data_IF_764229066107
#
_entry.id   IF_764229066107
#
_cell.length_a   1.000
_cell.length_b   1.000
_cell.length_c   1.000
_cell.angle_alpha   90.00
_cell.angle_beta   90.00
_cell.angle_gamma   90.00
#
_symmetry.space_group_name_H-M   'P 1'
#
loop_
_entity.id
_entity.type
_entity.pdbx_description
1 polymer ?
#
# COMPACT_ATOMS: atom_id res chain seq x y z
N UNK A 1 3.35 -16.80 50.26
CA UNK A 1 2.18 -15.26 49.98
C UNK A 1 2.57 -15.19 48.65
N UNK A 2 1.09 -15.26 47.97
CA UNK A 2 0.99 -15.31 46.31
C UNK A 2 1.13 -13.97 46.24
N UNK A 3 1.27 -13.64 44.92
CA UNK A 3 1.56 -12.75 43.78
C UNK A 3 1.27 -13.27 42.34
N UNK A 4 0.41 -14.05 42.03
CA UNK A 4 -0.22 -14.19 40.90
C UNK A 4 -0.12 -12.65 40.08
N UNK A 5 0.23 -12.54 39.38
CA UNK A 5 0.61 -11.60 38.12
C UNK A 5 0.12 -11.97 37.17
N UNK A 6 -2.12 -11.59 37.17
CA UNK A 6 -2.98 -11.88 36.00
C UNK A 6 -2.02 -10.88 34.67
N UNK A 7 -1.72 -11.61 33.83
CA UNK A 7 -1.55 -10.82 32.81
C UNK A 7 -2.93 -10.09 32.12
N UNK A 8 -3.12 -8.98 32.57
CA UNK A 8 -4.32 -7.86 32.11
C UNK A 8 -3.88 -8.31 30.28
N UNK A 9 -4.37 -8.79 29.82
CA UNK A 9 -4.59 -8.83 28.09
C UNK A 9 -5.51 -6.80 28.40
N UNK A 10 -4.64 -5.88 27.86
CA UNK A 10 -5.25 -4.90 27.98
C UNK A 10 -5.19 -5.16 26.40
N UNK A 11 -6.49 -5.39 25.77
CA UNK A 11 -6.89 -4.67 24.11
C UNK A 11 -6.84 -2.79 24.33
N UNK A 12 -5.54 -2.41 23.82
CA UNK A 12 -5.05 -1.18 23.06
C UNK A 12 -5.93 -1.32 22.23
N UNK A 13 -6.93 -0.41 22.34
CA UNK A 13 -8.05 -0.41 21.14
C UNK A 13 -7.34 0.98 20.37
N UNK A 14 -5.91 0.55 19.52
CA UNK A 14 -5.20 1.70 19.08
C UNK A 14 -6.61 2.48 17.84
N UNK A 15 -7.36 3.13 18.19
CA UNK A 15 -7.79 4.41 17.21
C UNK A 15 -6.61 4.33 16.43
N UNK A 16 -7.04 3.35 15.75
CA UNK A 16 -5.96 3.49 13.85
C UNK A 16 -6.56 4.84 13.44
N UNK A 17 -6.32 5.94 13.28
CA UNK A 17 -6.43 7.28 12.59
C UNK A 17 -6.49 6.88 10.96
N UNK A 18 -7.34 5.79 10.41
CA UNK A 18 -6.85 5.30 8.63
C UNK A 18 -6.69 6.80 8.12
N UNK A 19 -5.96 7.16 7.40
CA UNK A 19 -5.83 7.88 6.69
C UNK A 19 -6.80 8.57 5.83
N UNK A 20 -7.72 9.03 6.05
CA UNK A 20 -8.63 10.69 5.42
C UNK A 20 -8.85 9.67 4.00
N UNK A 21 -10.16 9.55 3.49
CA UNK A 21 -9.82 8.86 2.20
C UNK A 21 -9.30 9.35 1.37
N UNK A 22 -7.81 8.87 0.65
CA UNK A 22 -6.83 9.57 0.05
C UNK A 22 -7.48 10.03 -1.28
N UNK A 23 -6.16 10.89 -1.20
CA UNK A 23 -6.42 11.88 -3.12
C UNK A 23 -5.32 11.20 -3.39
N UNK A 24 -5.66 10.51 -4.06
CA UNK A 24 -5.41 9.28 -5.34
C UNK A 24 -5.04 10.04 -6.44
N UNK A 25 -3.15 9.73 -6.80
CA UNK A 25 -2.58 10.42 -8.24
C UNK A 25 -2.49 9.58 -9.65
N UNK A 26 -2.75 9.79 -10.72
CA UNK A 26 -2.28 9.06 -11.54
C UNK A 26 -1.59 9.78 -12.70
N UNK A 27 -0.54 9.54 -12.73
CA UNK A 27 0.79 10.49 -13.50
C UNK A 27 0.10 9.95 -15.20
N UNK A 28 0.91 11.01 -16.26
CA UNK A 28 0.64 10.97 -17.45
C UNK A 28 1.30 9.42 -17.81
N UNK A 29 0.89 8.45 -18.72
CA UNK A 29 1.65 7.48 -19.63
C UNK A 29 2.68 8.39 -20.49
N UNK A 30 2.48 9.32 -21.11
CA UNK A 30 3.01 10.32 -22.31
C UNK A 30 2.59 11.24 -22.13
N UNK A 31 3.39 12.01 -22.27
CA UNK A 31 2.84 13.69 -23.09
C UNK A 31 3.89 13.84 -23.96
N UNK A 32 3.88 15.25 -24.77
CA UNK A 32 4.44 15.67 -26.16
C UNK A 32 3.70 17.10 -26.33
N UNK A 33 4.57 18.25 -26.24
CA UNK A 33 4.54 19.04 -27.63
C UNK A 33 4.62 19.00 -28.45
N UNK A 34 3.35 19.92 -29.04
CA UNK A 34 3.70 19.70 -30.97
C UNK A 34 3.76 20.67 -31.50
N UNK A 35 5.04 21.50 -32.09
CA UNK A 35 4.60 22.85 -33.37
C UNK A 35 4.56 22.40 -34.52
N UNK A 36 3.04 22.59 -34.85
CA UNK A 36 2.99 21.72 -36.33
C UNK A 36 3.47 20.18 -36.22
N UNK A 37 4.57 19.47 -37.58
CA UNK A 37 4.35 18.38 -37.31
C UNK A 37 5.86 18.13 -36.99
N UNK A 38 6.41 19.06 -35.69
CA UNK A 38 7.75 18.97 -35.45
C UNK A 38 7.04 18.50 -33.89
N UNK A 39 7.66 17.37 -33.33
CA UNK A 39 7.68 17.19 -31.71
C UNK A 39 8.67 17.66 -31.05
N UNK A 40 8.14 18.22 -29.86
CA UNK A 40 9.10 19.40 -28.80
C UNK A 40 9.19 18.23 -27.40
N UNK A 41 8.80 16.47 -27.62
CA UNK A 41 8.60 16.51 -26.04
C UNK A 41 10.45 16.66 -25.50
N UNK A 42 10.24 16.43 -24.16
CA UNK A 42 11.17 16.63 -23.40
C UNK A 42 12.62 17.41 -23.57
N UNK A 43 12.37 18.84 -24.44
CA UNK A 43 13.25 19.16 -25.10
C UNK A 43 13.58 20.58 -24.42
N UNK A 44 14.54 20.87 -23.41
CA UNK A 44 14.97 21.82 -22.70
C UNK A 44 14.92 23.13 -23.20
N UNK A 45 14.21 24.55 -22.98
CA UNK A 45 13.36 24.24 -21.57
C UNK A 45 11.82 24.28 -21.72
N UNK A 46 11.72 23.44 -22.48
CA UNK A 46 10.33 23.23 -22.97
C UNK A 46 8.89 22.35 -22.70
N UNK A 47 8.22 22.85 -21.47
CA UNK A 47 7.33 22.05 -21.10
C UNK A 47 5.75 22.24 -21.81
N UNK A 48 4.67 22.01 -21.52
CA UNK A 48 3.62 21.57 -22.17
C UNK A 48 3.16 23.15 -22.68
N UNK A 49 3.22 23.52 -23.71
CA UNK A 49 2.78 24.88 -24.47
C UNK A 49 1.50 24.80 -25.34
N UNK A 50 0.74 26.50 -24.98
CA UNK A 50 -0.33 26.12 -25.80
C UNK A 50 -0.61 27.99 -26.25
N UNK A 51 0.19 28.03 -27.36
CA UNK A 51 0.55 29.89 -27.62
C UNK A 51 -0.25 29.79 -29.24
N UNK A 52 0.95 29.21 -30.20
CA UNK A 52 0.34 29.40 -31.78
C UNK A 52 -0.48 28.24 -31.83
N UNK A 53 -1.54 28.25 -33.55
CA UNK A 53 -2.26 27.76 -33.81
C UNK A 53 -2.07 26.05 -33.97
N UNK A 54 -0.74 26.05 -34.46
CA UNK A 54 -0.04 24.65 -34.32
C UNK A 54 0.64 24.28 -33.12
N UNK A 55 0.65 25.09 -31.93
CA UNK A 55 1.02 24.87 -30.73
C UNK A 55 0.51 23.93 -29.83
N UNK A 56 0.97 22.74 -29.60
CA UNK A 56 -0.42 21.88 -29.00
C UNK A 56 0.41 21.40 -28.25
N UNK A 57 -0.71 21.13 -26.57
CA UNK A 57 0.08 19.70 -26.19
C UNK A 57 -0.79 18.00 -25.63
N UNK A 58 -0.63 16.93 -26.06
CA UNK A 58 -0.97 15.87 -25.70
C UNK A 58 -0.56 15.29 -24.42
N UNK A 59 -1.40 14.88 -23.63
CA UNK A 59 -1.68 14.05 -22.14
C UNK A 59 -2.03 12.63 -22.44
N UNK A 60 -2.00 11.58 -21.89
CA UNK A 60 -1.91 10.17 -22.12
C UNK A 60 -2.33 10.03 -20.30
N UNK A 61 -3.35 9.40 -20.13
CA UNK A 61 -3.14 8.84 -19.12
C UNK A 61 -4.37 7.24 -19.28
N UNK A 62 -4.23 6.36 -17.92
CA UNK A 62 -4.85 5.64 -17.76
C UNK A 62 -6.04 5.24 -16.98
N UNK A 63 -6.87 5.25 -17.15
CA UNK A 63 -8.09 5.81 -15.84
C UNK A 63 -8.22 4.35 -15.02
N UNK A 64 -8.70 4.79 -13.66
CA UNK A 64 -8.77 3.95 -12.84
C UNK A 64 -10.14 3.56 -13.01
N UNK A 65 -10.44 2.12 -13.12
CA UNK A 65 -12.07 1.58 -12.62
C UNK A 65 -12.99 1.90 -11.79
N UNK A 66 -12.58 2.68 -10.90
CA UNK A 66 -12.81 3.09 -9.71
C UNK A 66 -13.85 4.22 -9.94
N UNK A 67 -15.36 4.27 -9.30
CA UNK A 67 -16.38 5.75 -9.53
C UNK A 67 -15.53 6.75 -8.67
N UNK A 68 -15.40 8.05 -8.83
CA UNK A 68 -15.05 8.84 -7.96
C UNK A 68 -15.91 10.22 -7.93
N UNK A 69 -15.84 10.77 -6.63
CA UNK A 69 -16.63 12.05 -5.92
C UNK A 69 -15.79 13.43 -6.66
N UNK A 70 -14.49 13.32 -6.98
CA UNK A 70 -13.62 14.08 -7.64
C UNK A 70 -12.46 13.80 -8.46
N UNK A 71 -12.25 13.78 -9.15
CA UNK A 71 -11.19 14.11 -10.34
C UNK A 71 -10.98 15.82 -10.95
N UNK A 72 -9.68 15.87 -10.74
CA UNK A 72 -8.88 17.11 -11.32
C UNK A 72 -8.39 16.54 -11.84
N UNK A 73 -7.95 17.19 -13.58
CA UNK A 73 -6.03 17.42 -14.14
C UNK A 73 -5.93 18.86 -13.33
N UNK A 74 -4.29 18.65 -13.10
CA UNK A 74 -3.57 19.19 -12.16
C UNK A 74 -2.20 19.98 -13.06
N UNK A 75 -2.18 21.17 -13.43
CA UNK A 75 -1.10 21.69 -14.72
C UNK A 75 -0.05 22.46 -13.81
N UNK A 76 0.77 22.12 -13.90
CA UNK A 76 1.84 23.39 -12.71
C UNK A 76 2.47 24.46 -14.31
N UNK A 77 2.37 25.44 -13.44
CA UNK A 77 3.04 26.79 -14.29
C UNK A 77 3.99 27.54 -13.93
N UNK A 78 5.03 28.32 -14.47
CA UNK A 78 6.17 28.40 -13.96
C UNK A 78 6.60 30.07 -14.52
N UNK A 79 5.98 30.47 -16.33
CA UNK A 79 6.09 30.94 -16.90
C UNK A 79 6.19 32.37 -16.42
N UNK A 80 6.21 33.77 -16.97
CA UNK A 80 5.61 34.85 -17.04
C UNK A 80 4.48 35.42 -17.82
N UNK A 81 2.94 35.46 -17.56
CA UNK A 81 2.07 35.57 -18.54
C UNK A 81 1.89 37.32 -18.59
N UNK A 82 1.58 37.96 -19.48
CA UNK A 82 0.84 39.20 -19.47
C UNK A 82 -0.47 39.32 -19.52
N UNK A 83 -0.91 38.80 -20.41
CA UNK A 83 -2.10 38.34 -20.63
C UNK A 83 -3.02 37.23 -20.46
N UNK A 84 -4.29 37.27 -19.66
CA UNK A 84 -4.85 36.12 -19.29
C UNK A 84 -4.84 35.08 -20.43
N UNK A 85 -5.13 33.56 -20.60
CA UNK A 85 -4.88 32.60 -21.36
C UNK A 85 -6.08 31.61 -20.86
N UNK A 86 -7.09 31.42 -21.77
CA UNK A 86 -8.28 30.66 -21.75
C UNK A 86 -7.67 29.31 -22.63
N UNK A 87 -7.17 28.05 -21.54
CA UNK A 87 -6.87 26.86 -22.02
C UNK A 87 -8.36 26.30 -22.32
N UNK A 88 -8.49 25.35 -23.32
CA UNK A 88 -9.58 24.50 -23.91
C UNK A 88 -8.87 23.15 -23.92
N UNK A 89 -9.30 22.01 -23.14
CA UNK A 89 -9.14 20.84 -22.74
C UNK A 89 -10.18 19.94 -23.81
N UNK A 90 -9.38 19.32 -25.01
CA UNK A 90 -10.24 18.05 -25.50
C UNK A 90 -9.83 16.66 -25.14
N UNK A 91 -10.62 15.85 -25.36
CA UNK A 91 -10.24 14.45 -24.95
C UNK A 91 -11.11 13.22 -25.60
N UNK A 92 -10.18 12.29 -25.75
CA UNK A 92 -10.64 11.41 -26.31
C UNK A 92 -10.02 9.65 -26.14
N UNK A 93 -10.71 8.85 -26.48
CA UNK A 93 -9.52 6.99 -26.67
C UNK A 93 -8.94 7.44 -27.33
N UNK A 94 -7.41 7.56 -26.95
CA UNK A 94 -6.85 7.83 -28.02
C UNK A 94 -5.07 7.02 -27.24
N UNK A 95 -4.15 6.91 -28.11
CA UNK A 95 -2.68 6.59 -27.73
C UNK A 95 -1.99 6.95 -28.30
N UNK A 96 -0.51 7.41 -28.06
CA UNK A 96 0.46 7.98 -28.90
C UNK A 96 1.85 7.58 -28.24
N UNK A 97 2.49 7.56 -28.31
CA UNK A 97 4.32 7.23 -28.43
C UNK A 97 4.67 8.80 -28.35
N UNK A 98 5.22 9.20 -27.32
CA UNK A 98 5.69 10.68 -26.90
C UNK A 98 6.75 11.06 -27.91
N UNK A 99 7.52 10.00 -28.16
CA UNK A 99 9.22 10.28 -28.74
C UNK A 99 8.77 10.05 -30.12
N UNK A 100 7.55 9.49 -30.56
CA UNK A 100 7.48 9.76 -32.08
C UNK A 100 6.32 10.18 -32.85
N UNK A 101 5.21 10.84 -32.03
CA UNK A 101 4.35 10.85 -32.24
C UNK A 101 4.49 12.75 -32.75
N UNK A 102 3.75 12.83 -34.12
CA UNK A 102 3.81 14.18 -34.91
C UNK A 102 2.62 14.45 -35.65
N UNK A 103 1.55 14.16 -35.46
CA UNK A 103 -0.13 14.55 -35.42
C UNK A 103 -0.46 15.49 -34.99
N UNK A 104 -0.52 16.85 -35.15
CA UNK A 104 -0.54 17.69 -33.88
C UNK A 104 -2.09 18.33 -34.24
N UNK A 105 -3.12 18.05 -35.18
CA UNK A 105 -4.15 18.45 -35.53
C UNK A 105 -5.11 17.43 -35.36
N UNK A 106 -4.86 15.70 -34.61
CA UNK A 106 -5.86 15.53 -34.38
C UNK A 106 -6.93 15.44 -33.31
N UNK A 107 -6.24 16.10 -32.41
CA UNK A 107 -6.97 16.87 -30.90
C UNK A 107 -8.08 17.20 -31.15
N UNK A 108 -8.12 18.38 -32.01
CA UNK A 108 -8.72 19.61 -32.78
C UNK A 108 -10.61 19.15 -32.54
N UNK A 109 -10.61 17.51 -33.15
CA UNK A 109 -11.71 16.49 -33.34
C UNK A 109 -12.42 16.06 -32.10
N UNK A 110 -11.71 16.13 -31.41
CA UNK A 110 -12.24 15.64 -29.72
C UNK A 110 -13.28 16.34 -29.66
N UNK A 111 -13.94 15.47 -28.36
CA UNK A 111 -15.06 15.86 -27.26
C UNK A 111 -14.32 17.58 -26.57
N UNK A 112 -15.09 18.25 -26.03
CA UNK A 112 -14.71 19.11 -25.31
C UNK A 112 -15.06 18.69 -24.01
N UNK A 113 -14.03 18.45 -23.20
CA UNK A 113 -14.05 18.09 -21.73
C UNK A 113 -14.19 19.30 -20.74
N UNK A 114 -13.36 20.80 -21.08
CA UNK A 114 -13.47 21.64 -20.40
C UNK A 114 -12.65 22.57 -20.74
N UNK A 115 -12.71 23.71 -20.11
CA UNK A 115 -11.63 25.31 -19.90
C UNK A 115 -11.44 25.58 -18.73
N UNK A 116 -9.88 26.10 -18.46
CA UNK A 116 -10.15 26.83 -17.52
C UNK A 116 -9.01 27.95 -18.22
N UNK A 117 -9.57 29.10 -16.75
CA UNK A 117 -8.01 30.43 -17.31
C UNK A 117 -6.85 29.97 -16.54
N UNK A 118 -5.85 30.68 -17.02
CA UNK A 118 -4.71 30.90 -16.67
C UNK A 118 -4.46 32.67 -16.83
N UNK A 119 -4.64 32.80 -15.35
CA UNK A 119 -4.37 34.44 -15.01
C UNK A 119 -2.89 34.72 -15.42
N UNK A 120 -2.74 36.17 -15.74
CA UNK A 120 -1.83 36.92 -16.59
C UNK A 120 -1.51 37.88 -15.38
N UNK A 121 -0.60 36.49 -14.24
CA UNK A 121 0.19 37.27 -13.07
C UNK A 121 1.68 37.26 -13.40
N UNK A 122 2.52 37.90 -13.38
CA UNK A 122 3.57 38.22 -13.27
C UNK A 122 3.96 37.04 -11.81
N UNK A 123 4.59 35.88 -11.86
CA UNK A 123 5.16 34.92 -11.18
C UNK A 123 6.76 35.24 -10.95
N UNK A 124 7.67 36.25 -10.24
CA UNK A 124 8.79 36.16 -9.39
C UNK A 124 9.00 34.38 -8.62
N UNK A 125 10.39 34.09 -8.76
CA UNK A 125 10.89 32.94 -7.40
C UNK A 125 10.17 33.23 -6.10
N UNK A 126 9.88 32.14 -5.53
CA UNK A 126 10.16 30.56 -5.63
C UNK A 126 9.06 29.86 -5.75
N UNK A 127 7.84 30.80 -6.91
CA UNK A 127 6.35 30.40 -7.20
C UNK A 127 6.53 29.56 -8.53
N UNK A 128 5.88 28.13 -7.91
CA UNK A 128 4.77 27.51 -8.83
C UNK A 128 3.38 27.68 -9.22
N UNK A 129 2.80 28.07 -10.02
CA UNK A 129 1.31 28.02 -9.88
C UNK A 129 0.53 26.46 -10.28
N UNK A 130 -0.66 26.34 -9.80
CA UNK A 130 -1.14 24.85 -10.11
C UNK A 130 -2.44 25.39 -10.25
N UNK A 131 -2.69 25.02 -11.08
CA UNK A 131 -4.01 24.75 -12.29
C UNK A 131 -4.90 23.69 -11.95
N UNK A 132 -6.28 24.03 -11.67
CA UNK A 132 -7.13 22.71 -11.42
C UNK A 132 -8.09 23.10 -12.48
N UNK A 133 -8.60 21.68 -13.27
CA UNK A 133 -9.57 21.55 -14.28
C UNK A 133 -10.35 20.44 -13.45
N UNK A 134 -11.69 20.46 -13.20
CA UNK A 134 -12.68 19.16 -12.58
C UNK A 134 -12.76 18.32 -14.02
N UNK A 135 -12.20 17.45 -13.83
CA UNK A 135 -12.53 15.85 -14.87
C UNK A 135 -13.46 15.31 -14.07
N UNK A 136 -14.10 15.33 -13.36
CA UNK A 136 -14.79 14.45 -12.33
C UNK A 136 -15.83 13.97 -13.19
N UNK A 137 -17.26 14.37 -14.32
CA UNK A 137 -17.41 13.61 -14.82
C UNK A 137 -16.93 12.69 -15.97
N UNK A 138 -16.07 13.67 -16.88
CA UNK A 138 -15.51 13.50 -17.98
C UNK A 138 -14.69 11.24 -17.29
N UNK A 139 -14.31 11.95 -16.39
CA UNK A 139 -13.19 10.20 -15.69
C UNK A 139 -14.11 9.43 -15.63
N UNK A 140 -15.36 9.88 -14.98
CA UNK A 140 -16.34 8.62 -14.64
C UNK A 140 -17.44 8.20 -15.90
N UNK A 141 -17.08 8.72 -17.00
CA UNK A 141 -17.66 8.37 -18.04
C UNK A 141 -16.62 7.26 -18.96
N UNK A 142 -15.23 7.57 -17.92
CA UNK A 142 -14.07 6.81 -19.11
C UNK A 142 -13.61 5.53 -18.25
N UNK A 143 -14.29 4.98 -17.52
CA UNK A 143 -13.33 4.33 -16.26
C UNK A 143 -13.08 3.22 -17.11
N UNK A 144 -11.53 2.54 -16.46
CA UNK A 144 -10.90 1.64 -17.32
C UNK A 144 -10.24 1.51 -18.69
N UNK A 145 -10.41 2.88 -19.38
CA UNK A 145 -9.20 3.09 -20.24
C UNK A 145 -8.30 4.33 -20.42
N UNK A 146 -7.96 3.84 -21.59
CA UNK A 146 -6.50 4.99 -21.47
C UNK A 146 -7.38 5.97 -22.46
N UNK A 147 -6.68 7.35 -22.50
CA UNK A 147 -7.86 8.45 -22.47
C UNK A 147 -5.92 9.23 -23.13
N UNK A 148 -6.34 10.27 -23.85
CA UNK A 148 -5.56 11.18 -23.93
C UNK A 148 -6.42 12.38 -24.05
N UNK A 149 -5.84 13.76 -23.25
CA UNK A 149 -6.14 14.65 -23.48
C UNK A 149 -4.65 16.10 -24.15
N UNK A 150 -6.20 16.68 -24.87
CA UNK A 150 -5.65 17.66 -25.91
C UNK A 150 -6.20 19.44 -25.73
N UNK A 151 -4.24 19.89 -25.11
CA UNK A 151 -4.47 21.02 -24.98
C UNK A 151 -4.04 22.24 -25.83
N UNK A 152 -5.25 23.32 -26.27
CA UNK A 152 -5.22 24.34 -27.16
C UNK A 152 -5.56 25.28 -26.82
N UNK A 153 -6.03 26.16 -27.34
CA UNK A 153 -6.94 27.45 -27.35
C UNK A 153 -7.84 28.41 -28.84
N UNK A 154 -8.86 28.39 -28.36
CA UNK A 154 -9.64 29.39 -29.41
C UNK A 154 -9.00 30.88 -29.73
N UNK A 155 -8.27 31.12 -28.77
CA UNK A 155 -8.15 32.50 -28.94
C UNK A 155 -6.06 32.77 -29.24
N UNK A 156 -5.96 33.55 -29.21
CA UNK A 156 -4.67 33.77 -28.95
C UNK A 156 -4.24 35.31 -28.24
N UNK A 157 -4.22 35.54 -26.90
CA UNK A 157 -4.18 36.80 -26.70
C UNK A 157 -2.62 37.60 -26.82
N UNK A 158 -1.62 36.86 -26.89
CA UNK A 158 -0.49 37.30 -27.27
C UNK A 158 0.38 36.70 -28.15
N UNK A 159 1.29 36.96 -29.05
CA UNK A 159 2.09 36.32 -29.99
C UNK A 159 3.48 36.03 -29.61
N UNK A 160 4.11 36.83 -28.30
CA UNK A 160 5.47 36.48 -28.24
C UNK A 160 5.25 35.78 -26.55
N UNK A 161 4.25 35.80 -25.70
CA UNK A 161 4.46 34.90 -24.88
C UNK A 161 2.86 33.99 -24.45
N UNK A 162 3.34 32.94 -24.13
CA UNK A 162 1.91 31.93 -23.79
C UNK A 162 2.54 30.74 -22.63
N UNK A 163 1.04 30.27 -22.42
CA UNK A 163 1.45 29.72 -20.99
C UNK A 163 2.31 27.92 -21.62
N UNK A 164 3.35 27.87 -20.91
CA UNK A 164 4.10 26.89 -20.76
C UNK A 164 3.40 25.96 -18.81
N UNK A 165 3.52 24.84 -19.48
CA UNK A 165 3.25 24.01 -18.28
C UNK A 165 4.01 23.13 -17.71
N UNK A 166 4.22 22.30 -16.63
CA UNK A 166 5.37 21.28 -16.56
C UNK A 166 5.16 20.10 -17.54
N UNK A 167 6.34 19.33 -18.05
CA UNK A 167 5.91 18.31 -18.42
C UNK A 167 6.17 17.19 -17.96
N UNK A 168 5.92 15.82 -18.26
CA UNK A 168 6.09 14.49 -17.58
C UNK A 168 7.84 14.68 -16.58
N UNK A 169 8.58 14.77 -17.92
CA UNK A 169 9.97 14.94 -17.60
C UNK A 169 10.52 15.90 -16.84
N UNK A 170 9.92 17.03 -16.18
CA UNK A 170 10.25 18.33 -15.42
C UNK A 170 11.21 19.36 -15.86
N UNK A 171 11.22 19.46 -17.54
CA UNK A 171 12.34 20.34 -18.39
C UNK A 171 11.93 21.53 -18.28
N UNK A 172 10.63 22.32 -17.94
CA UNK A 172 10.15 23.67 -17.64
C UNK A 172 10.92 24.03 -16.40
N UNK A 173 11.00 23.13 -15.23
CA UNK A 173 11.36 23.19 -13.95
C UNK A 173 12.77 23.38 -13.58
N UNK A 174 13.33 22.62 -14.56
CA UNK A 174 15.09 22.29 -14.76
C UNK A 174 15.39 22.10 -13.50
N UNK A 175 14.73 20.81 -13.38
CA UNK A 175 14.89 19.88 -12.17
C UNK A 175 14.34 18.60 -12.62
N UNK A 176 15.65 17.88 -13.20
CA UNK A 176 15.49 16.82 -14.18
C UNK A 176 14.58 15.44 -13.28
N UNK A 177 13.36 15.01 -13.92
CA UNK A 177 12.64 13.85 -12.87
C UNK A 177 12.07 14.24 -11.72
N UNK A 178 11.73 15.64 -11.70
CA UNK A 178 10.87 15.84 -10.52
C UNK A 178 9.31 15.50 -10.42
N UNK A 179 8.50 14.38 -10.15
CA UNK A 179 7.29 14.02 -10.82
C UNK A 179 6.27 14.76 -9.93
N UNK A 180 6.54 15.22 -8.79
CA UNK A 180 5.67 16.31 -8.05
C UNK A 180 5.26 17.10 -8.55
N UNK A 181 5.36 17.92 -10.08
CA UNK A 181 5.29 18.98 -10.75
C UNK A 181 4.97 19.00 -12.12
N UNK A 182 5.40 17.75 -12.69
CA UNK A 182 4.55 17.26 -13.64
C UNK A 182 2.76 17.31 -14.22
N UNK A 183 2.22 17.07 -14.76
CA UNK A 183 1.12 16.41 -15.33
C UNK A 183 0.42 15.85 -14.63
N UNK A 184 -1.36 15.68 -13.69
CA UNK A 184 -1.36 14.46 -13.14
C UNK A 184 -2.93 14.59 -12.94
N UNK A 185 -3.56 13.41 -12.97
CA UNK A 185 -4.94 13.53 -12.47
C UNK A 185 -4.91 13.22 -10.88
N UNK A 186 -5.62 13.99 -10.22
CA UNK A 186 -6.12 14.04 -8.58
C UNK A 186 -7.68 13.88 -8.51
N UNK A 187 -7.50 12.54 -7.73
CA UNK A 187 -8.87 11.92 -7.27
C UNK A 187 -9.70 11.77 -6.19
N UNK A 188 -10.41 11.58 -6.19
CA UNK A 188 -11.06 10.96 -4.79
C UNK A 188 -12.21 9.88 -4.92
N UNK A 189 -12.27 8.70 -4.47
CA UNK A 189 -12.70 8.08 -5.02
C UNK A 189 -14.94 8.48 -4.34
N UNK A 190 -15.90 8.15 -5.09
CA UNK A 190 -16.97 8.15 -4.60
C UNK A 190 -17.49 7.67 -3.34
N UNK A 191 -18.20 8.80 -2.41
CA UNK A 191 -18.35 8.43 -1.35
C UNK A 191 -19.86 7.13 -1.20
N UNK A 192 -19.98 6.52 -2.44
CA UNK A 192 -20.74 5.33 -2.51
C UNK A 192 -19.81 4.02 -2.71
N UNK A 193 -18.65 4.37 -2.60
CA UNK A 193 -17.40 3.01 -3.14
C UNK A 193 -17.02 2.51 -1.94
N UNK A 194 -17.67 0.92 -1.40
CA UNK A 194 -16.83 0.81 -0.33
C UNK A 194 -15.58 0.50 0.19
N UNK A 195 -14.96 0.55 1.38
CA UNK A 195 -13.39 0.07 1.45
C UNK A 195 -13.04 -1.09 2.36
N UNK A 196 -12.15 -2.00 2.08
CA UNK A 196 -11.69 -3.21 2.82
C UNK A 196 -10.40 -2.91 4.34
N UNK A 197 -10.92 -2.47 5.24
CA UNK A 197 -10.03 -2.14 6.52
C UNK A 197 -9.97 -2.75 7.64
N UNK A 198 -8.46 -3.37 7.38
CA UNK A 198 -8.23 -4.12 9.33
C UNK A 198 -8.19 -3.84 10.48
N UNK A 199 -8.13 -4.10 11.29
CA UNK A 199 -7.78 -3.40 12.23
C UNK A 199 -6.69 -3.50 13.12
N UNK A 200 -5.52 -4.64 12.38
CA UNK A 200 -4.33 -4.86 12.49
C UNK A 200 -3.82 -5.26 10.92
N UNK A 201 -2.81 -4.95 11.05
CA UNK A 201 -1.39 -5.46 10.27
C UNK A 201 -1.11 -6.77 9.61
N UNK A 202 -0.48 -7.49 11.33
CA UNK A 202 -0.31 -9.00 11.60
C UNK A 202 -0.75 -9.10 12.67
N UNK A 203 -0.56 -10.55 12.95
CA UNK A 203 -1.08 -11.47 14.51
C UNK A 203 0.11 -12.10 14.45
N UNK A 204 0.41 -11.52 15.80
CA UNK A 204 1.51 -12.49 16.36
C UNK A 204 1.23 -13.36 17.53
N UNK A 205 1.37 -14.36 17.31
CA UNK A 205 0.52 -15.14 18.32
C UNK A 205 1.91 -16.49 19.37
N UNK A 206 1.87 -16.79 19.95
CA UNK A 206 3.25 -18.15 20.87
C UNK A 206 2.42 -19.00 22.05
N UNK A 207 2.51 -20.25 21.86
CA UNK A 207 2.44 -21.16 22.57
C UNK A 207 2.96 -21.82 23.04
N UNK A 208 2.76 -22.78 24.38
CA UNK A 208 4.47 -23.82 24.63
C UNK A 208 4.02 -24.75 24.28
N UNK A 209 4.67 -26.03 24.14
CA UNK A 209 4.39 -26.91 23.85
C UNK A 209 3.26 -27.99 24.14
N UNK A 210 2.26 -28.58 23.47
CA UNK A 210 1.12 -29.47 24.40
C UNK A 210 0.17 -28.26 25.39
N UNK A 211 0.34 -27.18 25.09
CA UNK A 211 -0.95 -26.16 25.56
C UNK A 211 -1.72 -26.16 24.62
N UNK A 212 -3.08 -25.56 24.68
CA UNK A 212 -4.01 -24.85 23.61
C UNK A 212 -3.84 -23.30 23.64
N UNK A 213 -3.55 -22.97 22.51
CA UNK A 213 -3.04 -21.22 22.20
C UNK A 213 -4.88 -21.30 22.14
N UNK A 214 -5.06 -19.41 22.84
CA UNK A 214 -6.55 -19.35 22.75
C UNK A 214 -6.37 -18.39 21.09
N UNK A 215 -8.18 -18.23 21.04
CA UNK A 215 -7.76 -17.53 19.95
C UNK A 215 -7.90 -16.23 19.91
N UNK A 216 -7.47 -15.48 18.62
CA UNK A 216 -7.15 -14.04 18.38
C UNK A 216 -8.54 -13.74 16.92
N UNK A 217 -8.54 -12.47 17.49
CA UNK A 217 -9.29 -11.58 16.55
C UNK A 217 -8.84 -10.32 15.87
N UNK A 218 -9.20 -10.41 14.69
CA UNK A 218 -9.77 -8.72 14.29
C UNK A 218 -11.31 -7.94 13.60
N UNK A 219 -10.91 -6.75 13.40
CA UNK A 219 -11.97 -6.45 12.47
C UNK A 219 -12.11 -6.41 11.36
N UNK A 220 -13.10 -6.26 10.59
CA UNK A 220 -12.95 -6.00 9.19
C UNK A 220 -14.07 -4.54 9.55
N UNK A 221 -13.86 -4.05 8.56
CA UNK A 221 -14.37 -2.51 8.62
C UNK A 221 -14.60 -1.55 6.97
N UNK A 222 -15.68 -1.14 7.04
CA UNK A 222 -16.28 0.04 5.96
C UNK A 222 -15.97 1.24 5.86
N UNK A 223 -14.47 1.38 6.03
CA UNK A 223 -14.86 2.72 6.21
C UNK A 223 -14.95 3.78 5.46
N UNK A 224 -15.51 3.84 4.53
CA UNK A 224 -16.42 4.89 3.59
C UNK A 224 -17.72 4.37 3.01
N UNK A 225 -18.35 4.66 2.16
CA UNK A 225 -19.81 4.18 2.29
C UNK A 225 -20.00 3.41 0.94
N UNK A 226 -21.18 2.82 0.86
CA UNK A 226 -21.60 1.85 0.23
C UNK A 226 -21.84 0.82 0.90
N UNK A 227 -22.28 -0.54 0.12
CA UNK A 227 -22.27 -1.48 1.07
C UNK A 227 -20.92 -2.58 0.70
N UNK A 228 -20.27 -2.65 1.70
CA UNK A 228 -19.34 -4.03 1.25
C UNK A 228 -19.36 -5.41 1.35
N UNK A 229 -19.49 -6.42 0.35
CA UNK A 229 -19.60 -7.51 0.74
C UNK A 229 -18.13 -7.99 0.51
N UNK A 230 -18.10 -9.16 1.71
CA UNK A 230 -16.58 -9.44 1.64
C UNK A 230 -16.73 -11.17 1.82
N UNK A 231 -15.47 -11.51 1.00
CA UNK A 231 -15.31 -13.07 1.91
C UNK A 231 -13.66 -13.02 2.63
N UNK A 232 -13.21 -13.99 3.52
CA UNK A 232 -11.97 -14.53 4.25
C UNK A 232 -11.67 -15.65 3.83
N UNK A 233 -10.59 -15.74 3.17
CA UNK A 233 -9.98 -17.13 2.81
C UNK A 233 -8.36 -17.05 3.85
N UNK A 234 -7.88 -18.16 4.15
CA UNK A 234 -6.80 -18.47 4.87
C UNK A 234 -6.03 -19.42 3.71
N UNK A 235 -4.69 -20.04 4.08
CA UNK A 235 -3.74 -20.88 3.10
C UNK A 235 -3.20 -22.13 3.83
N UNK A 236 -3.64 -22.06 5.05
CA UNK A 236 -2.91 -23.00 6.02
C UNK A 236 -4.01 -24.05 6.89
N UNK A 237 -3.98 -25.37 7.17
CA UNK A 237 -5.16 -26.18 8.00
C UNK A 237 -5.09 -26.01 9.28
N UNK A 238 -3.88 -25.33 10.06
CA UNK A 238 -3.82 -25.27 11.33
C UNK A 238 -4.44 -24.00 11.79
N UNK A 239 -5.04 -23.65 10.83
CA UNK A 239 -5.84 -21.93 11.34
C UNK A 239 -7.34 -22.29 9.72
N UNK A 240 -8.21 -21.16 10.96
CA UNK A 240 -9.67 -21.23 10.49
C UNK A 240 -10.30 -19.93 10.83
N UNK A 241 -10.84 -19.35 10.45
CA UNK A 241 -11.88 -17.57 10.29
C UNK A 241 -13.10 -18.17 10.05
N UNK A 242 -14.16 -17.43 11.37
CA UNK A 242 -15.20 -16.80 11.43
C UNK A 242 -16.01 -15.73 12.11
N UNK A 243 -16.34 -15.42 11.76
CA UNK A 243 -17.72 -15.88 10.22
C UNK A 243 -16.47 -15.64 9.21
N UNK A 244 -17.06 -16.01 8.56
CA UNK A 244 -15.58 -16.41 7.34
C UNK A 244 -15.93 -15.10 5.94
N UNK A 245 -17.21 -14.45 6.18
CA UNK A 245 -18.04 -13.39 5.15
C UNK A 245 -18.80 -12.33 5.79
N UNK A 246 -18.90 -11.32 5.38
CA UNK A 246 -19.77 -10.57 5.78
C UNK A 246 -20.57 -9.40 4.95
N UNK A 247 -21.37 -8.91 5.19
CA UNK A 247 -21.50 -7.05 4.55
C UNK A 247 -21.61 -6.45 5.44
N UNK A 248 -21.45 -5.44 5.82
CA UNK A 248 -21.18 -3.93 6.18
C UNK A 248 -21.42 -2.46 5.32
N UNK A 249 -22.64 -2.38 5.90
CA UNK A 249 -23.03 -0.69 5.15
C UNK A 249 -21.58 0.54 6.13
N UNK A 250 -21.54 1.62 5.50
CA UNK A 250 -21.06 2.54 5.97
C UNK A 250 -20.81 2.60 7.19
N UNK A 251 -19.28 3.00 7.03
CA UNK A 251 -18.81 3.23 9.12
C UNK A 251 -19.35 1.61 9.76
N UNK A 252 -19.70 0.83 9.45
CA UNK A 252 -20.01 -0.80 10.11
C UNK A 252 -18.56 -1.08 10.09
N UNK A 253 -18.41 -2.46 11.20
CA UNK A 253 -17.84 -3.03 11.14
C UNK A 253 -18.08 -4.31 12.08
N UNK A 254 -17.10 -5.21 11.90
CA UNK A 254 -17.24 -6.87 12.29
C UNK A 254 -15.97 -7.68 13.14
N UNK A 255 -15.85 -8.25 13.83
CA UNK A 255 -15.02 -8.58 14.17
C UNK A 255 -15.13 -10.06 13.68
N UNK A 256 -13.77 -10.90 13.58
CA UNK A 256 -13.65 -11.85 13.32
C UNK A 256 -12.44 -13.05 13.94
N UNK A 257 -12.92 -14.16 14.56
CA UNK A 257 -12.39 -14.61 15.04
C UNK A 257 -11.22 -15.89 14.35
N UNK A 258 -9.86 -15.38 14.85
CA UNK A 258 -9.49 -16.87 14.36
C UNK A 258 -9.00 -18.46 15.38
N UNK A 259 -9.17 -19.36 15.35
CA UNK A 259 -9.09 -20.16 16.08
C UNK A 259 -7.63 -21.15 15.15
N UNK A 260 -7.35 -21.53 16.00
CA UNK A 260 -5.77 -22.71 15.71
C UNK A 260 -6.07 -24.08 16.05
N UNK A 261 -5.52 -24.93 15.40
CA UNK A 261 -5.45 -26.37 15.67
C UNK A 261 -4.20 -26.95 15.02
N UNK A 262 -2.96 -26.92 16.32
CA UNK A 262 -1.90 -27.01 16.35
C UNK A 262 -1.08 -28.01 17.27
N UNK A 263 -2.15 -29.42 18.04
CA UNK A 263 -2.24 -30.51 18.77
C UNK A 263 -0.90 -31.54 18.00
N UNK A 264 -1.03 -31.44 16.59
CA UNK A 264 0.22 -32.77 16.03
C UNK A 264 0.93 -31.91 15.64
N UNK A 265 1.36 -30.72 15.72
CA UNK A 265 2.70 -29.55 15.35
C UNK A 265 3.93 -29.47 16.28
N UNK A 266 5.00 -30.12 15.57
CA UNK A 266 6.04 -29.79 16.41
C UNK A 266 6.77 -28.41 16.38
N UNK A 267 7.67 -28.14 17.93
CA UNK A 267 8.19 -26.84 18.15
C UNK A 267 8.67 -26.05 16.72
N UNK A 268 8.21 -24.94 16.87
CA UNK A 268 8.72 -23.84 15.49
C UNK A 268 7.68 -23.00 15.39
N UNK A 269 7.78 -21.95 14.14
CA UNK A 269 7.39 -21.07 13.48
C UNK A 269 6.78 -21.25 12.51
N UNK A 270 5.35 -21.22 12.84
CA UNK A 270 4.12 -21.21 11.51
C UNK A 270 3.85 -19.53 11.03
N UNK A 271 3.76 -20.07 9.25
CA UNK A 271 3.27 -18.81 9.14
C UNK A 271 1.92 -18.89 8.37
N UNK A 272 0.70 -18.09 8.28
CA UNK A 272 -0.27 -18.70 6.85
C UNK A 272 -0.54 -16.85 7.20
N UNK A 273 -1.40 -16.59 6.36
CA UNK A 273 -1.86 -15.38 5.40
C UNK A 273 -3.64 -15.65 5.01
N UNK A 274 -4.09 -14.95 6.16
CA UNK A 274 -5.60 -14.92 5.74
C UNK A 274 -5.61 -13.70 4.94
N UNK A 275 -6.47 -13.64 3.77
CA UNK A 275 -6.76 -12.95 3.00
C UNK A 275 -8.36 -12.46 3.03
N UNK A 276 -8.60 -11.18 3.03
CA UNK A 276 -10.15 -10.48 3.13
C UNK A 276 -10.18 -9.63 1.43
N UNK A 277 -11.22 -10.37 0.70
CA UNK A 277 -11.39 -9.80 -0.18
C UNK A 277 -12.56 -9.68 -0.33
N UNK A 278 -12.78 -8.28 -1.57
CA UNK A 278 -14.19 -8.03 -2.34
C UNK A 278 -15.00 -9.14 -2.98
N UNK A 279 -16.15 -9.23 -2.10
CA UNK A 279 -17.37 -10.67 -2.85
C UNK A 279 -18.53 -9.83 -3.89
N UNK A 280 -18.34 -9.54 -4.40
CA UNK A 280 -18.89 -8.63 -4.81
C UNK A 280 -19.96 -7.51 -5.02
N UNK A 281 -19.15 -6.45 -4.20
CA UNK A 281 -19.73 -5.42 -3.85
C UNK A 281 -20.41 -4.54 -5.49
N UNK A 282 -21.32 -3.65 -4.86
CA UNK A 282 -21.29 -2.90 -6.22
C UNK A 282 -21.62 -1.63 -5.77
N UNK A 283 -20.55 0.12 -6.14
CA UNK A 283 -19.39 -0.82 -6.84
C UNK A 283 -18.67 -1.22 -6.31
N UNK A 284 -17.37 -2.07 -6.88
CA UNK A 284 -16.73 -2.77 -6.51
C UNK A 284 -16.34 -1.97 -5.29
N UNK A 285 -15.62 -2.98 -4.21
CA UNK A 285 -14.57 -2.25 -2.91
C UNK A 285 -12.90 -1.69 -3.40
N UNK A 286 -12.59 -0.41 -3.55
CA UNK A 286 -11.70 0.12 -3.36
C UNK A 286 -10.37 -0.56 -2.27
N UNK A 287 -9.50 -1.03 -2.92
CA UNK A 287 -8.67 -2.20 -2.03
C UNK A 287 -9.59 -3.44 -2.48
N UNK A 288 -9.67 -4.43 -3.20
CA UNK A 288 -10.39 -5.24 -3.62
C UNK A 288 -10.09 -6.80 -2.74
N UNK A 289 -8.52 -6.52 -2.08
CA UNK A 289 -8.27 -7.48 -1.10
C UNK A 289 -7.04 -7.13 -0.11
N UNK A 290 -7.55 -7.50 1.00
CA UNK A 290 -6.17 -6.85 1.93
C UNK A 290 -5.34 -8.03 2.34
N UNK A 291 -4.57 -8.74 2.86
CA UNK A 291 -3.88 -9.52 3.27
C UNK A 291 -3.20 -9.41 4.89
N UNK A 292 -3.90 -10.18 5.83
CA UNK A 292 -3.15 -10.43 7.13
C UNK A 292 -2.61 -11.45 7.39
N UNK A 293 -1.04 -11.14 7.71
CA UNK A 293 0.05 -12.12 8.01
C UNK A 293 -0.55 -12.51 9.28
N UNK A 294 0.18 -13.73 9.83
CA UNK A 294 -0.10 -14.39 10.63
C UNK A 294 0.80 -15.32 11.47
N UNK A 295 1.97 -14.93 12.17
CA UNK A 295 3.03 -15.93 12.61
C UNK A 295 2.36 -16.43 14.08
N UNK A 296 2.13 -17.77 14.14
CA UNK A 296 2.49 -18.15 15.59
C UNK A 296 4.05 -19.62 15.84
N UNK A 297 4.56 -19.11 16.90
CA UNK A 297 5.81 -19.91 17.62
C UNK A 297 4.94 -20.29 18.79
N UNK A 298 5.04 -22.25 18.13
CA UNK A 298 5.30 -23.30 19.20
C UNK A 298 6.19 -23.15 19.60
N UNK A 299 6.75 -23.10 21.25
CA UNK A 299 7.86 -23.28 21.99
C UNK A 299 7.71 -23.96 22.79
N UNK A 300 9.28 -24.24 23.37
CA UNK A 300 9.60 -25.15 24.38
C UNK A 300 10.28 -24.75 25.02
N UNK A 301 11.21 -25.41 26.04
CA UNK A 301 12.01 -24.74 27.42
C UNK A 301 13.10 -24.88 26.01
N UNK A 302 14.23 -23.94 27.12
CA UNK A 302 15.49 -23.71 26.18
C UNK A 302 16.44 -24.83 26.47
N UNK A 303 16.17 -25.83 27.42
CA UNK A 303 17.15 -27.22 27.32
C UNK A 303 16.29 -28.33 26.25
N UNK A 304 15.29 -27.77 25.52
CA UNK A 304 14.96 -29.12 24.29
C UNK A 304 15.45 -28.37 23.20
N UNK A 305 17.27 -28.64 22.89
CA UNK A 305 17.83 -28.74 21.95
C UNK A 305 17.21 -29.40 20.55
N UNK A 306 15.95 -30.52 20.20
CA UNK A 306 15.99 -30.88 18.79
C UNK A 306 14.59 -30.45 19.01
N UNK A 307 14.35 -29.61 19.64
CA UNK A 307 12.83 -29.11 19.62
C UNK A 307 11.79 -29.92 18.95
N UNK A 308 11.43 -31.64 19.40
CA UNK A 308 10.87 -32.28 19.92
C UNK A 308 9.84 -32.46 20.95
N UNK A 309 10.26 -31.20 21.82
CA UNK A 309 9.12 -30.52 23.21
C UNK A 309 9.40 -31.70 24.20
N UNK A 310 10.06 -32.29 24.93
CA UNK A 310 10.76 -32.65 25.52
C UNK A 310 12.36 -32.28 25.77
N UNK A 311 12.63 -33.03 26.84
CA UNK A 311 14.04 -32.56 27.56
C UNK A 311 14.61 -34.07 28.06
N UNK A 312 15.30 -34.42 27.00
CA UNK A 312 16.04 -36.11 27.35
C UNK A 312 17.50 -36.47 26.75
N UNK A 313 17.70 -37.10 26.67
CA UNK A 313 19.10 -38.08 25.97
C UNK A 313 19.62 -37.29 24.66
N UNK A 314 18.78 -37.24 23.92
CA UNK A 314 18.71 -36.61 22.47
C UNK A 314 19.11 -35.32 22.53
N UNK A 315 18.56 -34.15 23.52
CA UNK A 315 19.14 -33.14 23.96
C UNK A 315 20.31 -32.80 24.51
N UNK A 316 20.47 -34.05 25.67
CA UNK A 316 21.59 -33.82 26.59
C UNK A 316 23.18 -34.79 25.82
N UNK A 317 22.70 -35.08 24.52
CA UNK A 317 23.82 -35.42 23.40
C UNK A 317 24.09 -33.91 22.74
N UNK A 318 23.17 -33.15 22.04
CA UNK A 318 23.72 -31.86 21.37
C UNK A 318 24.17 -31.08 22.76
N UNK A 319 23.45 -30.50 23.79
CA UNK A 319 24.07 -30.20 25.07
C UNK A 319 25.64 -30.28 25.18
N UNK A 320 25.94 -31.81 25.39
CA UNK A 320 27.39 -32.51 25.88
C UNK A 320 28.55 -32.08 24.63
N UNK A 321 27.98 -32.02 23.31
CA UNK A 321 28.75 -30.91 22.52
C UNK A 321 29.42 -29.97 22.34
N UNK A 322 28.80 -29.35 23.40
CA UNK A 322 29.10 -27.38 23.58
C UNK A 322 29.47 -27.70 24.62
N UNK A 323 29.77 -28.42 26.09
CA UNK A 323 29.70 -28.83 27.63
C UNK A 323 31.25 -28.22 27.51
N UNK A 324 31.38 -27.27 28.41
CA UNK A 324 32.94 -27.00 28.76
C UNK A 324 33.46 -25.81 27.96
N UNK A 325 33.29 -25.05 26.77
CA UNK A 325 33.23 -24.91 25.95
C UNK A 325 32.73 -22.85 26.20
N UNK A 326 33.59 -21.75 25.66
CA UNK A 326 32.65 -20.63 25.81
C UNK A 326 32.02 -20.60 24.43
N UNK A 327 30.86 -19.72 24.35
CA UNK A 327 30.01 -19.80 23.14
C UNK A 327 30.26 -19.73 21.86
N UNK A 328 30.46 -20.51 21.40
CA UNK A 328 30.65 -20.45 19.95
C UNK A 328 30.12 -21.26 18.41
N UNK A 329 29.73 -20.62 17.47
CA UNK A 329 28.49 -21.18 16.25
C UNK A 329 28.33 -22.43 16.38
N UNK A 330 27.18 -22.37 16.58
CA UNK A 330 26.31 -23.57 16.91
C UNK A 330 25.75 -24.25 18.14
N UNK A 331 26.50 -23.26 18.98
CA UNK A 331 26.34 -23.84 20.82
C UNK A 331 25.71 -22.71 21.09
N UNK A 332 24.98 -21.38 20.95
CA UNK A 332 24.45 -20.16 21.46
C UNK A 332 23.26 -20.77 21.81
N UNK A 333 22.34 -22.02 21.92
CA UNK A 333 21.38 -22.03 21.85
C UNK A 333 21.50 -22.97 23.73
N UNK A 334 22.75 -23.73 23.76
CA UNK A 334 22.96 -24.69 24.70
C UNK A 334 23.69 -23.43 26.32
N UNK A 335 23.74 -22.10 25.89
CA UNK A 335 23.71 -20.81 26.81
C UNK A 335 22.74 -20.86 27.78
N UNK A 336 21.77 -21.51 28.24
CA UNK A 336 21.19 -21.32 28.78
C UNK A 336 20.70 -20.01 30.01
N UNK A 337 21.49 -19.54 30.63
CA UNK A 337 21.91 -18.78 31.41
C UNK A 337 22.54 -17.31 30.59
N UNK A 338 22.86 -17.71 29.18
CA UNK A 338 23.25 -16.49 28.58
C UNK A 338 24.57 -15.47 29.04
N UNK A 339 25.64 -16.28 29.85
CA UNK A 339 26.67 -16.01 30.56
C UNK A 339 27.95 -16.01 29.75
N UNK A 340 28.04 -16.82 28.23
CA UNK A 340 28.74 -16.75 27.56
C UNK A 340 29.63 -18.05 27.38
N UNK A 341 29.47 -18.80 28.03
CA UNK A 341 30.10 -19.97 28.59
C UNK A 341 29.21 -21.31 28.96
N UNK A 342 28.94 -22.53 28.25
CA UNK A 342 28.10 -23.22 27.97
C UNK A 342 28.98 -24.27 29.43
N UNK A 343 28.02 -24.45 30.73
CA UNK A 343 29.14 -24.85 31.58
C UNK A 343 27.81 -25.69 32.71
N UNK A 344 28.43 -25.87 33.90
CA UNK A 344 27.94 -26.64 34.96
C UNK A 344 26.50 -25.75 35.67
N UNK A 345 26.22 -24.36 35.42
CA UNK A 345 25.09 -23.64 35.78
C UNK A 345 24.53 -24.22 34.43
N UNK A 346 24.26 -24.02 33.10
CA UNK A 346 23.62 -24.51 32.12
C UNK A 346 23.42 -26.07 31.97
N UNK A 347 24.26 -26.76 32.93
CA UNK A 347 23.94 -28.43 33.17
C UNK A 347 22.99 -28.37 34.18
N UNK A 348 22.83 -27.45 35.27
CA UNK A 348 21.76 -27.63 36.03
C UNK A 348 20.36 -27.12 36.12
N UNK A 349 20.46 -26.23 35.00
CA UNK A 349 19.29 -25.93 34.62
C UNK A 349 18.60 -26.81 33.79
N UNK A 350 19.74 -27.38 32.50
CA UNK A 350 18.95 -28.59 31.67
C UNK A 350 18.49 -29.73 32.31
N UNK A 351 19.28 -30.26 34.04
CA UNK A 351 18.81 -31.36 34.40
C UNK A 351 17.63 -30.99 35.42
N UNK A 352 17.34 -29.77 35.39
CA UNK A 352 15.73 -28.91 36.15
C UNK A 352 14.59 -29.48 35.13
N UNK A 353 14.64 -29.25 33.78
CA UNK A 353 13.73 -29.82 32.80
C UNK A 353 14.07 -30.92 32.19
N UNK A 354 14.67 -31.72 32.44
CA UNK A 354 14.94 -33.55 32.26
C UNK A 354 13.60 -33.99 32.10
N UNK A 355 12.66 -34.32 31.57
CA UNK A 355 11.62 -34.83 31.59
C UNK A 355 11.80 -36.48 30.83
N UNK A 356 12.06 -36.61 30.17
CA UNK A 356 12.75 -38.03 29.44
C UNK A 356 11.68 -38.22 28.25
N UNK A 357 12.52 -38.91 27.41
CA UNK A 357 11.59 -38.97 25.89
C UNK A 357 9.79 -39.72 26.12
N UNK A 358 9.58 -38.39 24.75
CA UNK A 358 7.73 -38.30 25.30
C UNK A 358 7.21 -38.16 26.03
N UNK A 359 8.14 -37.45 27.27
CA UNK A 359 7.16 -36.69 28.08
C UNK A 359 7.63 -35.02 28.01
N UNK A 360 6.62 -34.19 28.08
CA UNK A 360 6.91 -32.81 28.00
C UNK A 360 7.14 -32.28 28.98
N UNK A 361 8.38 -31.10 28.69
CA UNK A 361 9.19 -30.60 30.00
C UNK A 361 8.29 -29.48 30.88
N UNK A 362 8.42 -29.53 31.95
CA UNK A 362 8.03 -28.61 32.21
C UNK A 362 8.25 -26.65 31.80
N UNK A 363 7.08 -26.50 31.66
CA UNK A 363 6.97 -25.16 30.70
C UNK A 363 8.33 -23.73 31.62
N UNK A 364 8.21 -24.54 32.80
CA UNK A 364 8.81 -23.33 34.01
C UNK A 364 9.80 -24.00 34.99
N UNK A 365 10.64 -25.37 34.24
CA UNK A 365 11.94 -25.80 35.01
C UNK A 365 13.17 -25.15 34.40
N UNK A 366 13.28 -24.25 33.64
CA UNK A 366 13.92 -22.70 33.22
C UNK A 366 14.01 -21.44 33.52
N UNK A 367 13.50 -21.65 34.17
CA UNK A 367 12.92 -19.47 34.82
C UNK A 367 13.72 -19.33 35.89
#
# INVERSE_FOLDING_TARGET
MSRFARGLCVAVLWLITVPAVGQFRIDPNDDCTLRGGHNDNASEPFGLFVKGISEVSYLEFTLGNTPVSQAKLILSQRDWLVNPWTIVVKGAEFQFDETTFTAWATGHGWPLVGTFLVDGTRHNLPWQRVYQMDLTSWYNANLGKTMSLFLTRDYQPDVEVGPIFEDKEGTNTGIPYHPVHGPRIEWIPAHNVPVIQLSVEAIESAVDFGESLSVDTFIVSNGSGGTLHYAITDNQPWLSVSPASGALGEGQSRTHTISYTLGNYGVGIYQANITVSDNGSSPPALYSSQVLPVTVRLRTVLPDLDHDGDVDQEDFGKFQACYGTSVQPGCEMADFNSDGAVNQVDFGIFLGCFSGADVPADKTCAD
#
